data_IF_689099672537
#
_entry.id   IF_689099672537
#
_cell.length_a   1.000
_cell.length_b   1.000
_cell.length_c   1.000
_cell.angle_alpha   90.00
_cell.angle_beta   90.00
_cell.angle_gamma   90.00
#
_symmetry.space_group_name_H-M   'P 1'
#
loop_
_entity.id
_entity.type
_entity.pdbx_description
1 polymer ?
#
# COMPACT_ATOMS: atom_id res chain seq x y z
N UNK A 1 11.66 -37.75 -5.01
CA UNK A 1 11.09 -36.57 -5.82
C UNK A 1 10.01 -37.26 -6.90
N UNK A 2 9.01 -37.40 -7.06
CA UNK A 2 8.19 -37.98 -8.46
C UNK A 2 7.68 -36.44 -9.55
N UNK A 3 7.14 -37.25 -10.11
CA UNK A 3 6.89 -36.33 -11.92
C UNK A 3 6.45 -35.10 -11.50
N UNK A 4 5.27 -35.12 -10.52
CA UNK A 4 4.29 -33.50 -10.38
C UNK A 4 4.92 -33.29 -8.69
N UNK A 5 5.72 -33.43 -8.09
CA UNK A 5 6.68 -32.82 -7.13
C UNK A 5 7.39 -32.17 -7.77
N UNK A 6 8.14 -32.53 -9.21
CA UNK A 6 9.52 -31.62 -10.04
C UNK A 6 8.63 -31.00 -10.89
N UNK A 7 7.99 -30.94 -11.59
CA UNK A 7 6.67 -29.77 -12.30
C UNK A 7 6.82 -28.60 -11.41
N UNK A 8 6.01 -28.75 -10.37
CA UNK A 8 5.42 -28.04 -9.67
C UNK A 8 6.85 -27.21 -8.40
N UNK A 9 7.86 -27.93 -8.30
CA UNK A 9 9.24 -26.96 -8.01
C UNK A 9 9.80 -26.30 -9.54
N UNK A 10 9.83 -26.66 -10.75
CA UNK A 10 9.86 -26.35 -11.51
C UNK A 10 9.85 -24.72 -11.74
N UNK A 11 7.92 -24.92 -11.23
CA UNK A 11 7.11 -24.06 -12.09
C UNK A 11 7.33 -22.71 -10.71
N UNK A 12 7.63 -22.93 -9.31
CA UNK A 12 8.05 -22.24 -8.26
C UNK A 12 9.13 -21.39 -8.60
N UNK A 13 10.04 -21.61 -9.48
CA UNK A 13 11.42 -21.14 -9.25
C UNK A 13 11.93 -20.42 -11.16
N UNK A 14 10.11 -20.68 -11.71
CA UNK A 14 10.78 -20.28 -13.22
C UNK A 14 9.98 -18.82 -13.12
N UNK A 15 10.60 -18.06 -13.79
CA UNK A 15 10.53 -16.38 -13.75
C UNK A 15 9.84 -15.93 -14.59
N UNK A 16 8.64 -16.51 -15.66
CA UNK A 16 8.48 -15.95 -17.02
C UNK A 16 7.36 -16.12 -16.96
N UNK A 17 6.04 -15.31 -18.14
CA UNK A 17 5.03 -15.18 -17.99
C UNK A 17 4.38 -16.94 -17.88
N UNK A 18 3.01 -16.27 -17.52
CA UNK A 18 2.23 -17.73 -17.00
C UNK A 18 2.29 -18.57 -18.21
N UNK A 19 1.43 -18.05 -19.55
CA UNK A 19 1.34 -18.88 -20.74
C UNK A 19 2.81 -19.55 -21.04
N UNK A 20 4.34 -18.54 -21.14
CA UNK A 20 5.20 -19.35 -21.05
C UNK A 20 5.62 -20.78 -20.09
N UNK A 21 4.89 -20.34 -18.58
CA UNK A 21 5.11 -20.83 -17.86
C UNK A 21 4.36 -22.37 -17.78
N UNK A 22 3.24 -22.10 -18.60
CA UNK A 22 2.46 -23.35 -18.45
C UNK A 22 2.97 -23.81 -19.78
N UNK A 23 3.34 -23.40 -21.06
CA UNK A 23 4.03 -24.21 -22.00
C UNK A 23 5.07 -24.83 -21.82
N UNK A 24 6.10 -24.48 -21.05
CA UNK A 24 7.35 -24.87 -20.39
C UNK A 24 6.99 -26.13 -19.39
N UNK A 25 6.22 -26.05 -18.44
CA UNK A 25 5.96 -27.28 -17.76
C UNK A 25 5.39 -28.31 -18.77
N UNK A 26 4.05 -28.37 -19.69
CA UNK A 26 3.39 -28.90 -20.60
C UNK A 26 4.62 -29.76 -21.46
N UNK A 27 5.28 -29.22 -22.01
CA UNK A 27 6.64 -29.46 -22.93
C UNK A 27 7.42 -30.28 -22.10
N UNK A 28 7.87 -30.05 -20.88
CA UNK A 28 8.88 -30.71 -20.03
C UNK A 28 7.99 -31.89 -19.34
N UNK A 29 6.41 -31.52 -19.40
CA UNK A 29 5.81 -33.02 -18.55
C UNK A 29 5.19 -33.94 -19.84
N UNK A 30 5.69 -33.30 -21.13
CA UNK A 30 5.14 -34.29 -22.35
C UNK A 30 6.31 -34.91 -22.66
N UNK A 31 7.65 -34.37 -22.33
CA UNK A 31 8.78 -35.04 -22.89
C UNK A 31 9.17 -36.27 -21.55
N UNK A 32 8.80 -35.35 -20.24
CA UNK A 32 9.02 -36.86 -19.23
C UNK A 32 8.31 -38.02 -19.65
N UNK A 33 7.13 -37.94 -20.18
CA UNK A 33 6.16 -38.97 -20.07
C UNK A 33 6.39 -39.84 -20.91
N UNK A 34 7.04 -39.78 -22.65
CA UNK A 34 7.70 -40.11 -23.45
C UNK A 34 8.77 -41.01 -23.02
N UNK A 35 9.57 -40.98 -22.32
CA UNK A 35 11.07 -41.39 -21.56
C UNK A 35 10.43 -42.48 -20.38
N UNK A 36 8.99 -42.55 -19.93
CA UNK A 36 8.61 -43.09 -19.06
C UNK A 36 8.16 -44.50 -19.69
N UNK A 37 7.55 -43.80 -20.88
CA UNK A 37 6.77 -45.27 -21.81
C UNK A 37 7.27 -45.88 -22.47
N UNK A 38 9.17 -45.21 -22.80
CA UNK A 38 9.92 -46.17 -23.20
C UNK A 38 10.63 -47.01 -21.91
N UNK A 39 10.24 -47.47 -20.57
CA UNK A 39 10.51 -47.94 -19.61
C UNK A 39 11.54 -47.38 -18.72
N UNK A 40 11.95 -46.35 -19.10
CA UNK A 40 13.13 -45.91 -18.22
C UNK A 40 13.29 -45.12 -16.89
N UNK A 41 13.49 -44.74 -15.81
CA UNK A 41 13.41 -44.85 -14.64
C UNK A 41 13.20 -43.14 -14.64
N UNK A 42 12.25 -42.62 -13.57
CA UNK A 42 12.17 -41.13 -13.82
C UNK A 42 13.52 -40.99 -12.64
N UNK A 43 14.41 -41.55 -11.97
CA UNK A 43 15.39 -40.89 -11.73
C UNK A 43 16.53 -41.18 -12.78
N UNK A 44 16.48 -41.38 -13.47
CA UNK A 44 17.32 -41.18 -14.94
C UNK A 44 17.12 -39.85 -15.89
N UNK A 45 15.78 -40.07 -15.67
CA UNK A 45 15.15 -38.50 -16.54
C UNK A 45 15.72 -37.43 -16.11
N UNK A 46 16.14 -37.46 -14.37
CA UNK A 46 16.43 -36.42 -13.77
C UNK A 46 18.03 -36.31 -14.01
N UNK A 47 18.47 -37.33 -14.04
CA UNK A 47 20.53 -37.43 -14.11
C UNK A 47 20.69 -36.11 -15.46
N UNK A 48 19.59 -36.09 -16.72
CA UNK A 48 19.65 -35.75 -18.30
C UNK A 48 18.91 -34.25 -17.98
N UNK A 49 18.17 -34.17 -17.18
CA UNK A 49 16.88 -32.91 -16.90
C UNK A 49 17.71 -31.86 -16.11
N UNK A 50 18.45 -32.62 -14.84
CA UNK A 50 18.95 -31.85 -13.41
C UNK A 50 17.57 -31.69 -12.81
N UNK A 51 18.41 -30.82 -11.69
CA UNK A 51 17.28 -30.16 -10.75
C UNK A 51 16.62 -29.41 -11.03
N UNK A 52 15.57 -29.14 -10.29
CA UNK A 52 14.48 -28.11 -11.14
C UNK A 52 14.88 -26.51 -11.18
N UNK A 53 15.63 -26.70 -9.70
CA UNK A 53 16.05 -25.36 -9.32
C UNK A 53 17.16 -25.03 -10.44
N UNK A 54 17.92 -25.63 -11.05
CA UNK A 54 18.36 -25.78 -12.29
C UNK A 54 17.85 -24.88 -13.53
N UNK A 55 17.61 -26.56 -13.99
CA UNK A 55 16.55 -26.16 -15.40
C UNK A 55 15.81 -24.81 -14.60
N UNK A 56 15.10 -24.40 -14.04
CA UNK A 56 14.64 -23.31 -14.10
C UNK A 56 15.60 -22.06 -14.06
N UNK A 57 16.87 -21.93 -13.67
CA UNK A 57 17.81 -21.19 -13.85
C UNK A 57 18.29 -21.60 -15.21
N UNK A 58 18.10 -22.34 -15.78
CA UNK A 58 18.50 -22.33 -17.57
C UNK A 58 17.61 -21.88 -18.67
N UNK A 59 16.25 -21.96 -17.95
CA UNK A 59 15.06 -21.45 -19.03
C UNK A 59 15.28 -19.74 -18.37
N UNK A 60 15.55 -19.85 -17.37
CA UNK A 60 15.19 -18.40 -16.37
C UNK A 60 16.47 -17.59 -17.46
N UNK A 61 17.93 -18.11 -18.00
CA UNK A 61 18.82 -17.80 -18.39
C UNK A 61 18.80 -17.55 -20.29
N UNK A 62 18.47 -18.86 -21.04
CA UNK A 62 18.14 -19.08 -22.25
C UNK A 62 16.78 -18.06 -22.85
N UNK A 63 15.67 -18.07 -21.95
CA UNK A 63 14.19 -17.57 -22.30
C UNK A 63 14.33 -15.99 -22.17
N UNK A 64 15.07 -15.30 -21.13
CA UNK A 64 14.88 -14.18 -20.48
C UNK A 64 16.06 -13.27 -21.04
N UNK A 65 15.48 -12.88 -22.05
CA UNK A 65 16.10 -11.67 -22.75
C UNK A 65 15.52 -10.40 -22.06
N UNK A 66 15.90 -9.19 -22.14
CA UNK A 66 15.61 -8.25 -21.12
C UNK A 66 14.21 -7.63 -21.42
N UNK A 67 13.25 -8.20 -22.28
CA UNK A 67 11.95 -8.11 -22.94
C UNK A 67 11.20 -8.68 -22.17
N UNK A 68 11.58 -9.82 -21.20
CA UNK A 68 10.29 -10.88 -20.31
C UNK A 68 10.26 -10.79 -19.33
N UNK A 69 11.12 -9.89 -18.56
CA UNK A 69 10.97 -10.08 -16.73
C UNK A 69 9.88 -8.89 -16.75
N UNK A 70 8.83 -9.93 -15.79
CA UNK A 70 7.54 -9.55 -15.89
C UNK A 70 7.82 -7.72 -14.20
N UNK A 71 8.66 -8.70 -13.74
CA UNK A 71 8.84 -7.48 -12.36
C UNK A 71 10.60 -7.39 -12.06
N UNK A 72 11.27 -6.01 -11.70
CA UNK A 72 12.60 -6.32 -10.89
C UNK A 72 11.99 -6.62 -9.23
N UNK A 73 13.44 -7.13 -9.11
CA UNK A 73 12.91 -8.30 -7.43
C UNK A 73 14.98 -7.50 -6.49
N UNK A 74 14.60 -6.49 -5.56
CA UNK A 74 15.72 -6.70 -4.87
C UNK A 74 15.29 -6.87 -3.61
N UNK A 75 16.33 -7.91 -2.87
CA UNK A 75 16.26 -7.57 -1.46
C UNK A 75 17.72 -7.75 -1.12
N UNK A 76 17.72 -6.81 -0.08
CA UNK A 76 19.01 -6.46 0.37
C UNK A 76 19.39 -8.11 1.57
N UNK A 77 19.19 -8.82 1.35
CA UNK A 77 19.73 -10.48 1.96
C UNK A 77 18.51 -11.00 1.60
N UNK A 78 19.03 -11.75 0.30
CA UNK A 78 18.15 -12.74 -0.45
C UNK A 78 17.62 -14.27 0.20
N UNK A 79 18.26 -14.60 0.99
CA UNK A 79 18.00 -15.50 1.89
C UNK A 79 17.10 -15.36 2.94
N UNK A 80 16.56 -14.06 3.72
CA UNK A 80 15.89 -13.53 4.74
C UNK A 80 14.36 -13.43 3.93
N UNK A 81 13.17 -13.93 4.96
CA UNK A 81 11.84 -13.81 4.85
C UNK A 81 10.92 -12.68 4.62
N UNK A 82 12.14 -11.70 5.69
CA UNK A 82 12.15 -10.53 6.13
C UNK A 82 13.16 -9.56 5.66
N UNK A 83 13.69 -9.13 4.70
CA UNK A 83 14.94 -8.32 4.59
C UNK A 83 14.95 -6.78 5.05
N UNK A 84 16.04 -6.12 5.16
CA UNK A 84 15.94 -4.42 5.73
C UNK A 84 14.82 -3.76 4.71
N UNK A 85 15.37 -4.16 3.48
CA UNK A 85 15.05 -3.46 2.25
C UNK A 85 14.16 -4.74 0.86
N UNK A 86 12.88 -4.56 0.92
CA UNK A 86 12.46 -5.21 -0.75
C UNK A 86 11.61 -4.26 -1.49
N UNK A 87 12.56 -5.02 -2.12
CA UNK A 87 11.58 -3.88 -3.45
C UNK A 87 11.07 -5.15 -4.87
N UNK A 88 9.71 -4.70 -5.26
CA UNK A 88 9.65 -5.33 -6.63
C UNK A 88 8.44 -4.29 -7.46
N UNK A 89 9.17 -3.92 -8.58
CA UNK A 89 8.94 -3.23 -9.58
C UNK A 89 8.20 -4.01 -10.69
N UNK A 90 7.00 -3.82 -10.97
CA UNK A 90 6.32 -4.31 -12.02
C UNK A 90 7.05 -3.54 -13.15
N UNK A 91 7.71 -4.35 -14.74
CA UNK A 91 7.64 -3.99 -15.88
C UNK A 91 6.59 -3.05 -16.57
N UNK A 92 6.54 -1.97 -16.26
CA UNK A 92 5.39 -1.43 -16.96
C UNK A 92 5.19 -1.60 -18.25
N UNK A 93 6.00 -1.79 -19.65
CA UNK A 93 6.07 -1.77 -20.53
C UNK A 93 4.92 -2.86 -21.07
N UNK A 94 4.39 -4.08 -19.85
CA UNK A 94 3.60 -5.19 -20.68
C UNK A 94 2.55 -5.30 -19.66
N UNK A 95 2.27 -4.51 -19.10
CA UNK A 95 1.25 -3.95 -18.00
C UNK A 95 -0.02 -4.63 -18.28
N UNK A 96 -0.35 -4.29 -19.67
CA UNK A 96 -1.79 -4.96 -20.27
C UNK A 96 -1.88 -6.44 -20.41
N UNK A 97 -0.89 -7.13 -20.13
CA UNK A 97 -0.82 -8.53 -19.94
C UNK A 97 -0.35 -9.45 -18.42
N UNK A 98 0.09 -8.80 -17.49
CA UNK A 98 0.51 -9.06 -16.44
C UNK A 98 -1.00 -8.96 -15.34
N UNK A 99 -1.27 -9.88 -15.08
CA UNK A 99 -2.37 -10.38 -14.06
C UNK A 99 -1.86 -9.55 -12.71
N UNK A 100 -2.49 -8.75 -12.17
CA UNK A 100 -2.49 -8.27 -10.55
C UNK A 100 -2.18 -9.44 -9.55
N UNK A 101 -2.63 -10.21 -9.57
CA UNK A 101 -2.27 -11.17 -8.73
C UNK A 101 -1.16 -11.82 -8.61
N UNK A 102 -0.27 -11.54 -10.07
CA UNK A 102 1.05 -12.52 -9.99
C UNK A 102 2.44 -11.55 -9.20
N UNK A 103 2.36 -10.66 -8.86
CA UNK A 103 2.99 -9.69 -8.44
C UNK A 103 3.64 -10.08 -6.90
N UNK A 104 5.18 -10.74 -6.84
CA UNK A 104 5.49 -10.83 -5.91
C UNK A 104 4.93 -10.05 -4.34
N UNK A 105 4.74 -10.28 -3.07
CA UNK A 105 4.35 -9.32 -2.18
C UNK A 105 5.77 -8.93 -1.19
N UNK A 106 6.13 -7.58 -1.90
CA UNK A 106 7.59 -7.16 -0.98
C UNK A 106 7.08 -7.29 0.44
N UNK A 107 8.28 -7.55 0.99
CA UNK A 107 8.23 -7.82 2.62
C UNK A 107 9.31 -7.72 3.16
N UNK A 108 9.76 -6.90 4.52
CA UNK A 108 10.73 -6.35 5.29
C UNK A 108 10.45 -5.19 5.86
N UNK A 109 11.36 -4.71 6.84
CA UNK A 109 11.41 -3.34 7.27
C UNK A 109 10.92 -2.24 6.54
N UNK A 110 11.42 -2.21 4.93
CA UNK A 110 11.29 -1.05 3.98
C UNK A 110 10.80 -2.28 3.16
N UNK A 111 9.73 -2.09 2.49
CA UNK A 111 8.69 -2.48 1.79
C UNK A 111 7.98 -1.88 0.70
N UNK A 112 8.74 -1.72 -0.47
CA UNK A 112 8.22 -1.04 -1.97
C UNK A 112 7.49 -1.66 -3.09
N UNK A 113 6.48 -1.90 -3.37
CA UNK A 113 6.06 -2.85 -4.40
C UNK A 113 4.46 -2.66 -4.90
N UNK A 114 3.99 -3.35 -5.59
CA UNK A 114 2.28 -2.95 -5.89
C UNK A 114 1.81 -3.97 -4.72
N UNK A 115 2.11 -5.07 -4.11
CA UNK A 115 1.48 -5.36 -2.84
C UNK A 115 2.98 -5.47 -1.70
N UNK A 116 2.92 -4.27 -0.64
CA UNK A 116 3.42 -3.98 -0.06
C UNK A 116 3.53 -4.63 1.78
N UNK A 117 4.13 -5.42 2.63
CA UNK A 117 4.22 -5.45 3.91
C UNK A 117 4.85 -5.42 4.63
N UNK A 118 5.20 -4.13 5.75
CA UNK A 118 6.81 -4.22 6.37
C UNK A 118 6.70 -3.50 7.73
N UNK A 119 7.22 -2.80 8.24
CA UNK A 119 7.29 -1.66 9.36
C UNK A 119 6.86 -0.67 8.62
N UNK A 120 7.50 0.03 7.28
CA UNK A 120 7.44 0.74 6.22
C UNK A 120 7.26 0.28 5.18
N UNK A 121 5.65 0.37 4.84
CA UNK A 121 5.29 -0.22 3.50
C UNK A 121 4.87 0.76 2.50
N UNK A 122 5.27 0.55 1.09
CA UNK A 122 4.95 1.45 -0.06
C UNK A 122 4.10 0.77 -1.02
N UNK A 123 3.17 1.30 -1.38
CA UNK A 123 2.58 0.04 -2.62
C UNK A 123 0.56 0.75 -2.81
N UNK A 124 0.74 0.05 -3.76
CA UNK A 124 -0.98 0.11 -4.09
C UNK A 124 -1.38 -0.58 -2.74
N UNK A 125 -1.25 -1.46 -2.38
CA UNK A 125 -1.75 -2.39 -1.25
C UNK A 125 -0.54 -2.37 -0.34
N UNK A 126 -0.93 -1.43 1.19
CA UNK A 126 0.04 -1.70 2.04
C UNK A 126 -0.11 -1.80 3.03
N UNK A 127 0.92 -2.71 3.79
CA UNK A 127 0.57 -3.00 5.07
C UNK A 127 1.93 -2.78 5.86
N UNK A 128 1.51 -2.70 7.46
CA UNK A 128 2.76 -1.82 7.91
C UNK A 128 2.51 -1.05 9.26
N UNK A 129 3.02 -0.99 10.15
CA UNK A 129 3.29 0.40 11.08
C UNK A 129 2.62 1.79 10.37
N UNK A 130 3.24 2.03 9.27
CA UNK A 130 3.71 3.11 8.30
C UNK A 130 2.79 2.93 7.05
N UNK A 131 2.35 2.91 6.69
CA UNK A 131 1.41 2.83 5.45
C UNK A 131 1.14 3.40 4.34
N UNK A 132 1.84 3.94 3.46
CA UNK A 132 1.11 4.80 1.96
C UNK A 132 0.84 4.10 1.05
N UNK A 133 -0.15 3.90 0.67
CA UNK A 133 -0.38 3.65 -0.68
C UNK A 133 -2.16 4.23 -0.92
N UNK A 134 -2.65 3.49 -2.05
CA UNK A 134 -4.27 3.01 -2.43
C UNK A 134 -5.29 2.87 -1.25
N UNK A 135 -4.63 1.89 -1.11
CA UNK A 135 -5.40 0.80 0.13
C UNK A 135 -4.14 0.79 1.00
N UNK A 136 -3.98 1.49 2.26
CA UNK A 136 -3.48 1.70 3.29
C UNK A 136 -3.59 0.79 4.85
N UNK A 137 -3.76 -0.26 5.18
CA UNK A 137 -3.64 -0.63 6.52
C UNK A 137 -2.28 -0.48 7.45
N UNK A 138 -2.26 -0.27 8.70
CA UNK A 138 -1.18 0.17 9.50
C UNK A 138 -1.44 0.79 10.75
N UNK A 139 -0.84 1.28 11.66
CA UNK A 139 -0.94 2.28 12.75
C UNK A 139 -1.17 3.76 12.12
N UNK A 140 -0.05 4.16 10.96
CA UNK A 140 -0.23 5.07 10.31
C UNK A 140 -0.83 5.09 8.86
N UNK A 141 -1.45 5.61 8.44
CA UNK A 141 -1.85 5.27 7.25
C UNK A 141 -2.16 6.55 6.11
N UNK A 142 -1.64 5.89 5.23
CA UNK A 142 -1.48 7.22 4.20
C UNK A 142 -2.56 6.89 2.75
N UNK A 143 -4.11 7.01 2.38
CA UNK A 143 -4.16 6.39 1.33
C UNK A 143 -5.58 7.24 0.72
N UNK A 144 -6.01 6.40 0.07
CA UNK A 144 -7.15 6.78 -0.77
C UNK A 144 -8.49 5.77 0.30
N UNK A 145 -7.61 4.67 0.17
CA UNK A 145 -8.80 4.22 1.59
C UNK A 145 -8.13 3.60 2.62
N UNK A 146 -7.71 4.12 3.84
CA UNK A 146 -7.05 4.19 4.89
C UNK A 146 -7.48 3.75 5.83
N UNK A 147 -6.84 2.79 6.58
CA UNK A 147 -7.54 1.67 8.28
C UNK A 147 -5.93 2.12 8.79
N UNK A 148 -6.54 2.60 10.26
CA UNK A 148 -5.25 3.15 10.90
C UNK A 148 -5.92 3.70 12.28
N UNK A 149 -4.87 3.58 13.33
CA UNK A 149 -5.41 4.93 14.64
C UNK A 149 -4.52 5.83 14.18
N UNK A 150 -3.64 6.41 13.28
CA UNK A 150 -3.73 7.78 12.56
C UNK A 150 -3.33 7.47 11.15
N UNK A 151 -4.96 7.91 10.27
CA UNK A 151 -5.21 7.51 9.04
C UNK A 151 -5.29 9.07 8.17
N UNK A 152 -5.33 9.36 6.73
CA UNK A 152 -5.34 10.43 6.37
C UNK A 152 -5.64 9.61 5.07
N UNK A 153 -7.05 10.63 4.25
CA UNK A 153 -7.37 10.33 2.83
C UNK A 153 -8.69 10.46 2.46
N UNK A 154 -9.11 9.56 1.29
CA UNK A 154 -10.45 10.08 1.19
C UNK A 154 -12.01 9.06 1.91
N UNK A 155 -11.37 7.89 2.27
CA UNK A 155 -11.97 7.30 2.80
C UNK A 155 -11.12 6.30 4.10
N UNK A 156 -11.44 6.79 5.35
CA UNK A 156 -10.34 6.79 6.34
C UNK A 156 -11.71 5.87 7.71
N UNK A 157 -10.94 4.76 8.24
CA UNK A 157 -11.35 4.18 9.16
C UNK A 157 -10.37 3.79 10.71
N UNK A 158 -10.35 4.09 11.89
CA UNK A 158 -9.79 3.98 12.85
C UNK A 158 -9.96 5.02 14.25
N UNK A 159 -8.67 5.48 14.51
CA UNK A 159 -8.73 6.04 15.65
C UNK A 159 -8.62 7.85 15.48
N UNK A 160 -7.46 8.20 14.91
CA UNK A 160 -7.43 10.02 14.57
C UNK A 160 -7.21 10.05 12.81
N UNK A 161 -8.68 10.54 12.49
CA UNK A 161 -8.69 10.31 11.15
C UNK A 161 -9.18 11.98 10.48
N UNK A 162 -8.57 11.70 9.49
CA UNK A 162 -8.60 12.92 8.45
C UNK A 162 -8.82 12.46 7.05
N UNK A 163 -10.08 12.90 6.69
CA UNK A 163 -10.51 12.59 5.24
C UNK A 163 -11.73 12.90 4.44
N UNK A 164 -12.36 12.47 3.63
CA UNK A 164 -13.52 12.86 3.17
C UNK A 164 -14.64 12.36 3.59
N UNK A 165 -14.86 11.34 3.92
CA UNK A 165 -15.34 9.87 4.67
C UNK A 165 -14.54 9.75 5.58
N UNK A 166 -14.94 9.58 7.13
CA UNK A 166 -14.28 9.54 8.51
C UNK A 166 -15.01 8.78 9.20
N UNK A 167 -14.25 7.17 9.52
CA UNK A 167 -15.64 6.70 10.20
C UNK A 167 -14.34 6.13 11.59
N UNK A 168 -14.51 6.57 12.46
CA UNK A 168 -13.78 6.18 13.90
C UNK A 168 -14.05 6.85 15.70
N UNK A 169 -13.02 6.78 16.13
CA UNK A 169 -12.86 7.99 17.42
C UNK A 169 -13.17 9.36 17.23
N UNK A 170 -11.73 9.81 16.99
CA UNK A 170 -11.78 11.45 16.45
C UNK A 170 -11.68 11.44 15.11
N UNK A 171 -12.96 12.47 14.52
CA UNK A 171 -12.68 12.23 13.03
C UNK A 171 -13.05 13.71 12.87
N UNK A 172 -12.09 14.16 11.80
CA UNK A 172 -11.94 15.14 10.37
C UNK A 172 -12.53 14.74 9.38
N UNK A 173 -13.47 15.74 8.94
CA UNK A 173 -14.17 15.13 7.67
C UNK A 173 -15.46 16.16 6.95
N UNK A 174 -15.27 15.83 5.50
CA UNK A 174 -16.54 16.41 5.07
C UNK A 174 -18.27 15.61 5.65
N UNK A 175 -17.90 14.45 5.76
CA UNK A 175 -18.67 13.65 6.21
C UNK A 175 -17.87 12.71 7.41
N UNK A 176 -18.61 13.04 8.31
CA UNK A 176 -17.77 12.21 10.18
C UNK A 176 -18.89 11.36 10.69
N UNK A 177 -18.20 10.23 11.21
CA UNK A 177 -18.74 9.28 12.07
C UNK A 177 -17.85 8.67 13.30
N UNK A 178 -18.19 9.29 14.74
CA UNK A 178 -17.25 9.10 15.69
C UNK A 178 -17.60 9.84 16.87
N UNK A 179 -16.47 9.10 17.89
CA UNK A 179 -16.99 9.64 19.40
C UNK A 179 -17.28 11.25 19.36
N UNK A 180 -15.68 11.94 18.98
CA UNK A 180 -15.70 13.44 18.42
C UNK A 180 -15.26 13.52 17.35
N UNK A 181 -16.54 14.00 16.42
CA UNK A 181 -16.60 14.68 15.13
C UNK A 181 -16.69 16.34 14.60
N UNK A 182 -15.47 16.52 13.62
CA UNK A 182 -15.80 17.72 12.81
C UNK A 182 -15.60 17.67 11.24
N UNK A 183 -17.07 18.22 10.97
CA UNK A 183 -16.98 18.24 9.36
C UNK A 183 -18.19 19.12 9.18
N UNK A 184 -18.58 18.60 7.85
CA UNK A 184 -19.70 19.21 7.18
C UNK A 184 -21.13 18.43 7.70
N UNK A 185 -21.21 17.09 8.10
CA UNK A 185 -22.30 16.31 7.93
C UNK A 185 -21.51 15.33 8.97
N UNK A 186 -22.06 15.53 10.18
CA UNK A 186 -21.34 14.99 11.14
C UNK A 186 -22.69 14.12 12.31
N UNK A 187 -22.19 12.89 13.19
CA UNK A 187 -22.54 12.22 13.93
C UNK A 187 -21.63 11.42 14.68
N UNK A 188 -22.26 11.55 16.33
CA UNK A 188 -21.23 11.17 17.37
C UNK A 188 -21.83 11.27 18.70
N UNK A 189 -20.78 11.79 19.36
CA UNK A 189 -21.60 12.26 20.68
C UNK A 189 -20.95 13.79 21.19
N UNK A 190 -19.92 13.77 20.38
CA UNK A 190 -19.45 15.55 20.18
C UNK A 190 -19.38 15.69 19.04
N UNK A 191 -19.92 16.19 18.10
CA UNK A 191 -20.34 16.97 16.80
C UNK A 191 -20.82 18.53 16.69
N UNK A 192 -19.14 18.90 15.62
CA UNK A 192 -19.14 20.32 15.21
C UNK A 192 -19.20 20.05 13.85
N UNK A 193 -20.14 20.98 13.06
CA UNK A 193 -20.50 20.84 11.88
C UNK A 193 -21.57 21.46 11.06
N UNK A 194 -21.87 21.64 9.97
CA UNK A 194 -23.03 22.51 9.73
C UNK A 194 -24.22 21.15 9.46
N UNK A 195 -24.19 20.21 9.62
CA UNK A 195 -25.62 18.85 9.71
C UNK A 195 -25.00 18.11 10.97
N UNK A 196 -25.16 18.65 12.33
CA UNK A 196 -24.40 17.73 13.73
C UNK A 196 -25.77 16.99 14.12
N UNK A 197 -25.37 15.63 14.27
CA UNK A 197 -26.68 15.06 14.91
C UNK A 197 -25.34 14.46 16.20
N UNK A 198 -25.62 14.24 17.34
CA UNK A 198 -25.22 14.40 18.77
C UNK A 198 -25.50 14.79 20.12
N UNK A 199 -25.39 13.66 21.25
CA UNK A 199 -25.29 14.70 22.60
C UNK A 199 -25.22 15.70 23.09
N UNK A 200 -24.29 16.19 22.54
CA UNK A 200 -23.61 17.85 22.55
C UNK A 200 -23.10 17.90 21.43
N UNK A 201 -23.82 18.70 20.67
CA UNK A 201 -23.60 19.38 19.31
C UNK A 201 -23.33 21.15 19.13
N UNK A 202 -22.58 21.48 18.07
CA UNK A 202 -22.56 22.86 17.91
C UNK A 202 -22.72 22.89 16.31
N UNK A 203 -23.67 23.42 15.62
CA UNK A 203 -24.17 23.95 14.26
C UNK A 203 -23.32 24.93 13.74
N UNK A 204 -22.60 24.74 12.51
CA UNK A 204 -21.99 25.58 11.83
C UNK A 204 -22.74 26.27 10.84
N UNK A 205 -22.56 27.25 10.27
CA UNK A 205 -23.35 27.96 8.88
C UNK A 205 -22.86 27.33 7.78
N UNK A 206 -23.25 27.69 6.71
CA UNK A 206 -22.88 26.35 5.39
C UNK A 206 -21.72 27.15 5.10
N UNK A 207 -20.85 28.09 5.59
CA UNK A 207 -19.53 28.78 5.17
C UNK A 207 -19.04 29.29 6.58
N UNK A 208 -19.05 29.06 7.46
CA UNK A 208 -18.28 29.39 8.59
C UNK A 208 -17.13 30.13 8.70
N UNK A 209 -17.23 31.52 9.10
CA UNK A 209 -15.59 32.37 9.37
C UNK A 209 -15.39 31.63 10.36
N UNK A 210 -13.81 32.13 10.28
CA UNK A 210 -13.04 31.82 11.23
C UNK A 210 -13.65 31.63 12.60
N UNK A 211 -14.04 33.25 13.13
CA UNK A 211 -14.29 33.96 14.51
C UNK A 211 -15.58 32.48 14.75
N UNK A 212 -16.57 31.95 13.77
CA UNK A 212 -17.61 31.18 14.10
C UNK A 212 -16.54 29.39 14.49
N UNK A 213 -15.89 29.52 13.75
CA UNK A 213 -15.33 28.40 13.69
C UNK A 213 -14.97 27.90 15.45
N UNK A 214 -14.12 29.23 15.60
CA UNK A 214 -13.11 29.71 17.37
C UNK A 214 -14.57 29.56 18.29
N UNK A 215 -15.79 30.27 18.02
CA UNK A 215 -16.76 30.16 18.47
C UNK A 215 -17.36 29.22 19.22
N UNK A 216 -17.23 27.98 18.26
CA UNK A 216 -17.60 26.78 17.65
C UNK A 216 -16.99 25.57 18.82
N UNK A 217 -15.61 25.76 18.61
CA UNK A 217 -14.81 25.45 19.62
C UNK A 217 -14.42 25.53 20.94
N UNK A 218 -14.66 26.44 20.94
CA UNK A 218 -14.60 27.19 22.40
C UNK A 218 -15.86 26.72 23.24
N UNK A 219 -16.83 26.77 22.70
CA UNK A 219 -18.38 25.81 23.44
C UNK A 219 -18.17 24.12 23.34
N UNK A 220 -17.60 23.49 22.58
CA UNK A 220 -17.17 21.95 22.36
C UNK A 220 -16.30 21.99 23.65
N UNK A 221 -15.40 22.55 24.23
CA UNK A 221 -13.87 22.62 25.30
C UNK A 221 -14.83 22.75 26.56
N UNK A 222 -15.93 23.45 26.75
CA UNK A 222 -17.01 24.03 27.52
C UNK A 222 -17.43 22.57 28.09
N UNK A 223 -17.63 22.13 27.15
CA UNK A 223 -18.84 20.89 26.79
C UNK A 223 -18.74 19.51 27.09
N UNK A 224 -16.98 19.94 26.93
CA UNK A 224 -16.10 18.68 27.16
C UNK A 224 -15.74 18.04 28.55
N UNK A 225 -15.23 16.86 29.12
CA UNK A 225 -14.94 17.05 30.80
C UNK A 225 -13.16 17.24 30.45
N UNK A 226 -12.88 18.16 31.29
CA UNK A 226 -11.30 18.12 31.09
C UNK A 226 -10.57 17.08 31.32
N UNK A 227 -9.45 17.12 30.56
CA UNK A 227 -8.41 15.72 30.50
C UNK A 227 -9.05 14.67 29.53
N UNK A 228 -10.78 14.73 29.38
CA UNK A 228 -10.95 13.74 28.16
C UNK A 228 -10.32 13.58 26.59
N UNK A 229 -10.41 12.48 26.09
CA UNK A 229 -10.34 12.46 24.75
C UNK A 229 -11.21 13.53 23.71
N UNK A 230 -12.11 14.02 23.71
CA UNK A 230 -12.90 15.30 23.04
C UNK A 230 -12.39 16.42 23.65
N UNK A 231 -12.29 17.15 24.73
CA UNK A 231 -11.31 17.46 25.26
C UNK A 231 -10.42 18.15 24.68
N UNK A 232 -9.39 17.12 24.70
CA UNK A 232 -7.62 16.88 23.94
C UNK A 232 -7.98 17.23 22.47
N UNK A 233 -8.85 16.54 21.44
CA UNK A 233 -9.19 16.73 20.50
C UNK A 233 -9.68 18.19 20.23
N UNK A 234 -10.72 18.87 20.56
CA UNK A 234 -11.35 20.13 19.91
C UNK A 234 -9.94 21.63 20.90
N UNK A 235 -9.30 20.97 21.89
CA UNK A 235 -8.35 21.97 22.34
C UNK A 235 -6.95 22.10 21.25
N UNK A 236 -6.90 20.90 20.70
CA UNK A 236 -5.67 20.55 19.80
C UNK A 236 -5.99 21.59 18.20
N UNK A 237 -7.42 21.63 17.85
CA UNK A 237 -7.47 21.82 16.72
C UNK A 237 -8.20 23.75 17.14
N UNK A 238 -8.27 23.75 18.20
CA UNK A 238 -8.01 25.25 18.45
C UNK A 238 -6.85 25.68 18.45
N UNK A 239 -5.64 24.96 18.64
CA UNK A 239 -4.83 25.65 18.91
C UNK A 239 -4.20 25.58 17.32
N UNK A 240 -4.23 24.86 16.57
CA UNK A 240 -4.04 24.90 15.26
C UNK A 240 -5.16 26.03 14.06
N UNK A 241 -5.81 26.50 14.71
CA UNK A 241 -6.67 27.11 14.14
C UNK A 241 -6.55 29.14 14.56
N UNK A 242 -5.90 29.14 15.63
CA UNK A 242 -5.33 30.08 16.44
C UNK A 242 -3.74 30.29 15.81
N UNK A 243 -3.28 29.54 15.35
CA UNK A 243 -1.95 29.60 14.88
C UNK A 243 -1.59 29.55 13.70
N UNK A 244 -1.50 30.78 12.80
CA UNK A 244 -1.55 30.40 11.28
C UNK A 244 -0.11 29.87 10.84
N UNK A 245 0.59 30.05 11.46
CA UNK A 245 2.46 29.26 11.30
C UNK A 245 2.08 27.96 11.22
N UNK A 246 1.27 27.20 12.21
CA UNK A 246 1.00 25.70 12.32
C UNK A 246 0.35 25.32 11.05
N UNK A 247 -0.86 26.35 10.35
CA UNK A 247 -1.13 26.10 9.22
C UNK A 247 -0.45 26.00 7.94
N UNK A 248 0.74 26.75 7.72
CA UNK A 248 1.59 27.43 7.17
C UNK A 248 2.64 26.22 6.49
N UNK A 249 3.12 25.63 8.03
CA UNK A 249 3.82 24.57 7.76
C UNK A 249 3.54 23.53 7.97
N UNK A 250 2.41 23.03 8.04
CA UNK A 250 1.49 21.81 7.44
C UNK A 250 1.27 21.56 5.96
N UNK A 251 0.68 22.93 5.50
CA UNK A 251 0.59 22.88 4.28
C UNK A 251 1.71 23.28 3.22
N UNK A 252 3.24 23.65 3.71
CA UNK A 252 4.43 23.94 2.61
C UNK A 252 4.86 22.39 2.92
N UNK A 253 4.78 21.89 4.05
CA UNK A 253 4.94 20.44 4.36
C UNK A 253 4.63 19.10 3.70
N UNK A 254 3.44 19.12 3.23
CA UNK A 254 2.88 18.63 2.01
C UNK A 254 3.31 19.07 0.78
N UNK A 255 3.21 20.51 0.24
CA UNK A 255 3.37 20.84 -1.09
C UNK A 255 4.61 20.48 -0.89
N UNK A 256 5.82 20.32 -0.44
CA UNK A 256 7.31 20.01 -0.62
C UNK A 256 7.41 18.30 -0.95
N UNK A 257 6.43 17.72 -0.06
CA UNK A 257 6.23 16.14 -0.34
C UNK A 257 5.49 16.05 -1.86
N UNK A 258 4.91 16.67 -2.32
CA UNK A 258 4.15 16.47 -3.49
C UNK A 258 5.45 17.06 -4.61
N UNK A 259 5.59 18.17 -4.25
CA UNK A 259 7.12 18.43 -5.38
C UNK A 259 8.12 17.70 -5.34
N UNK A 260 8.98 17.17 -4.25
CA UNK A 260 9.86 15.87 -4.34
C UNK A 260 9.52 14.65 -4.89
N UNK A 261 7.98 14.32 -5.25
CA UNK A 261 7.22 13.09 -5.54
C UNK A 261 7.13 13.30 -7.17
N UNK A 262 6.48 14.35 -7.56
CA UNK A 262 7.23 14.92 -8.86
C UNK A 262 8.39 15.05 -9.54
N UNK A 263 9.10 15.78 -8.94
CA UNK A 263 10.75 16.03 -9.39
C UNK A 263 10.97 14.28 -9.40
N UNK A 264 10.75 13.25 -8.52
CA UNK A 264 11.32 11.78 -8.64
C UNK A 264 10.78 11.32 -9.81
N UNK A 265 9.23 11.50 -10.21
CA UNK A 265 8.51 10.86 -11.34
C UNK A 265 8.89 11.45 -12.71
N UNK A 266 9.86 13.24 -12.78
CA UNK A 266 10.10 13.79 -13.85
C UNK A 266 11.56 13.47 -13.86
N UNK A 267 12.68 13.12 -12.66
CA UNK A 267 13.72 12.63 -13.22
C UNK A 267 13.89 11.00 -13.72
N UNK A 268 13.14 10.16 -13.26
CA UNK A 268 12.45 9.18 -14.02
C UNK A 268 12.38 9.14 -15.13
N UNK A 269 11.47 10.10 -15.75
CA UNK A 269 11.05 10.06 -17.01
C UNK A 269 12.11 10.75 -18.05
N UNK A 270 13.29 11.37 -17.67
CA UNK A 270 14.10 12.39 -18.32
C UNK A 270 15.27 10.82 -18.36
N UNK A 271 15.66 10.02 -17.42
CA UNK A 271 16.48 8.73 -18.06
C UNK A 271 15.98 7.58 -19.26
N UNK A 272 14.90 8.07 -19.68
CA UNK A 272 14.51 7.60 -20.53
C UNK A 272 15.07 8.69 -22.25
N UNK A 273 15.21 9.33 -21.86
CA UNK A 273 15.50 10.35 -23.39
C UNK A 273 17.45 10.70 -23.44
N UNK A 274 18.12 9.89 -22.83
CA UNK A 274 19.31 9.81 -23.13
C UNK A 274 19.54 8.99 -24.41
N UNK A 275 20.41 9.84 -25.29
CA UNK A 275 20.55 9.34 -26.46
C UNK A 275 21.55 8.04 -26.41
N UNK A 276 20.90 7.04 -26.64
CA UNK A 276 22.06 6.02 -27.13
C UNK A 276 23.26 6.23 -27.86
#
# INVERSE_FOLDING_TARGET
MDKAQYLQALTDNLRVTPELQAKIVLDIGSEIDAVLEEGTSFATVMQDLGTPEKLAADFNRHYVTDEQIAYFEYKSNPASNFPLIHLVIPNRKRNKLLHPEKLPTAKGVIAIGRNAQGIIALGFFARGIISLGLLSIGLFSIGILSIGLVALGTIVVGGLLAGNIALGVLTLGNIGYGYAALGNIVAGQYTMGNIAAGSFKVTLSNNPTLAEIQNGLQTMMTQTKDGSLAHWFFTSLNHVTANPVVVSLLGTGFLLLIIVILLVTYLKNMRHLEPR
#
